data_IF_018909095223
#
_entry.id   IF_018909095223
#
_cell.length_a   1.000
_cell.length_b   1.000
_cell.length_c   1.000
_cell.angle_alpha   90.00
_cell.angle_beta   90.00
_cell.angle_gamma   90.00
#
_symmetry.space_group_name_H-M   'P 1'
#
loop_
_entity.id
_entity.type
_entity.pdbx_description
1 polymer ?
#
# COMPACT_ATOMS: atom_id res chain seq x y z
N UNK A 1 -7.15 19.19 17.34
CA UNK A 1 -6.70 17.51 18.03
C UNK A 1 -5.79 16.93 17.04
N UNK A 2 -4.84 17.14 17.00
CA UNK A 2 -3.65 16.31 16.27
C UNK A 2 -2.95 15.34 16.74
N UNK A 3 -4.14 14.24 16.25
CA UNK A 3 -2.82 12.81 16.91
C UNK A 3 -1.73 12.92 16.33
N UNK A 4 -0.55 13.93 16.73
CA UNK A 4 0.71 13.24 16.61
C UNK A 4 0.96 12.06 17.03
N UNK A 5 0.88 11.07 16.19
CA UNK A 5 1.42 9.46 16.38
C UNK A 5 2.55 9.81 16.45
N UNK A 6 2.88 9.31 17.74
CA UNK A 6 4.37 9.21 17.93
C UNK A 6 4.98 7.70 17.10
N UNK A 7 4.57 8.24 15.56
CA UNK A 7 5.97 7.36 14.63
C UNK A 7 7.05 7.69 15.14
N UNK A 8 8.09 6.66 15.66
CA UNK A 8 9.53 6.25 15.73
C UNK A 8 9.72 5.88 14.21
N UNK A 9 10.46 6.54 13.34
CA UNK A 9 10.98 6.63 11.84
C UNK A 9 12.39 6.31 12.13
N UNK A 10 13.11 5.17 11.52
CA UNK A 10 12.15 4.63 10.66
C UNK A 10 11.58 3.22 10.90
N UNK A 11 10.02 3.07 10.95
CA UNK A 11 9.29 2.09 11.56
C UNK A 11 9.14 1.17 10.19
N UNK A 12 8.46 0.01 10.57
CA UNK A 12 7.90 -1.08 9.74
C UNK A 12 6.44 -0.85 9.72
N UNK A 13 5.95 -0.20 8.47
CA UNK A 13 4.55 0.25 8.22
C UNK A 13 3.75 -0.92 7.28
N UNK A 14 2.92 -1.53 7.40
CA UNK A 14 1.95 -2.20 6.46
C UNK A 14 0.69 -1.72 5.94
N UNK A 15 0.62 -1.11 4.58
CA UNK A 15 -1.00 -0.76 3.91
C UNK A 15 -1.59 -1.62 3.59
N UNK A 16 -2.65 -1.78 3.59
CA UNK A 16 -3.61 -3.13 2.98
C UNK A 16 -4.33 -1.99 2.10
N UNK A 17 -3.88 -2.18 0.77
CA UNK A 17 -4.88 -2.02 -0.21
C UNK A 17 -6.00 -3.16 -0.63
N UNK A 18 -7.03 -2.56 -1.02
CA UNK A 18 -8.66 -3.50 -1.72
C UNK A 18 -8.69 -2.59 -2.97
N UNK A 19 -9.04 -3.76 -3.80
CA UNK A 19 -9.38 -3.25 -5.23
C UNK A 19 -9.60 -4.52 -6.27
N UNK A 20 -10.43 -4.14 -7.37
CA UNK A 20 -10.93 -4.69 -8.22
C UNK A 20 -9.73 -6.21 -8.39
N UNK A 21 -10.08 -7.45 -8.45
CA UNK A 21 -9.72 -8.80 -8.85
C UNK A 21 -9.04 -8.39 -10.00
N UNK A 22 -8.31 -7.90 -10.57
CA UNK A 22 -7.50 -7.50 -12.28
C UNK A 22 -6.54 -7.94 -12.14
N UNK A 23 -5.87 -8.88 -13.15
CA UNK A 23 -4.85 -9.50 -13.00
C UNK A 23 -3.59 -8.84 -13.43
N UNK A 24 -3.56 -7.24 -13.50
CA UNK A 24 -2.75 -5.90 -13.35
C UNK A 24 -2.72 -5.67 -11.92
N UNK A 25 -3.86 -5.38 -11.15
CA UNK A 25 -3.93 -4.71 -10.05
C UNK A 25 -3.08 -5.03 -8.67
N UNK A 26 -2.03 -6.24 -8.60
CA UNK A 26 -0.87 -6.61 -7.85
C UNK A 26 0.24 -5.56 -8.43
N UNK A 27 0.55 -5.96 -9.55
CA UNK A 27 1.51 -5.31 -10.49
C UNK A 27 1.98 -3.64 -10.32
N UNK A 28 0.16 -3.20 -10.76
CA UNK A 28 -0.22 -1.25 -10.79
C UNK A 28 0.67 -1.12 -9.49
N UNK A 29 -0.16 -2.01 -8.54
CA UNK A 29 0.16 -1.39 -6.97
C UNK A 29 1.80 -1.58 -6.55
N UNK A 30 2.49 -2.72 -6.82
CA UNK A 30 3.74 -2.45 -6.78
C UNK A 30 4.84 -1.65 -7.62
N UNK A 31 4.35 -1.45 -8.74
CA UNK A 31 4.63 0.21 -9.52
C UNK A 31 4.65 0.71 -8.69
N UNK A 32 3.65 1.03 -8.24
CA UNK A 32 3.51 2.57 -7.77
C UNK A 32 3.97 2.91 -6.35
N UNK A 33 3.55 1.34 -5.17
CA UNK A 33 4.69 1.17 -4.19
C UNK A 33 6.50 1.63 -4.34
N UNK A 34 7.04 0.85 -5.52
CA UNK A 34 8.60 0.85 -5.58
C UNK A 34 8.44 2.06 -5.88
N UNK A 35 8.02 3.00 -7.15
CA UNK A 35 8.12 4.05 -7.25
C UNK A 35 8.54 5.74 -5.53
N UNK A 36 7.49 5.17 -5.00
CA UNK A 36 7.90 5.96 -3.38
C UNK A 36 8.68 5.16 -2.62
N UNK A 37 8.67 4.11 -2.98
CA UNK A 37 9.74 3.20 -1.58
C UNK A 37 11.17 2.20 -2.47
N UNK A 38 11.81 3.04 -2.80
CA UNK A 38 12.71 2.50 -3.69
C UNK A 38 13.46 1.08 -3.01
N UNK A 39 13.84 1.14 -1.38
CA UNK A 39 13.88 0.08 -0.92
C UNK A 39 12.57 -1.05 -0.45
N UNK A 40 12.08 -1.18 -1.30
CA UNK A 40 10.50 -2.37 -0.96
C UNK A 40 11.11 -3.65 -1.89
N UNK A 41 11.27 -4.35 -1.04
CA UNK A 41 11.71 -5.79 -1.09
C UNK A 41 10.71 -6.69 -1.62
N UNK A 42 10.74 -7.49 -2.59
CA UNK A 42 9.97 -7.98 -3.78
C UNK A 42 9.04 -8.84 -2.37
N UNK A 43 9.07 -9.46 -1.43
CA UNK A 43 8.66 -9.66 -0.64
C UNK A 43 7.35 -9.34 0.57
N UNK A 44 7.81 -8.04 -0.10
CA UNK A 44 7.22 -6.91 1.19
C UNK A 44 5.80 -6.81 0.56
N UNK A 45 5.32 -7.11 -0.36
CA UNK A 45 4.06 -7.51 -1.30
C UNK A 45 3.88 -8.81 -0.68
N UNK A 46 2.08 -8.59 -0.83
CA UNK A 46 1.38 -9.66 -0.30
C UNK A 46 0.41 -9.39 -0.67
N UNK A 47 -0.61 -10.51 -1.82
CA UNK A 47 -1.50 -10.41 -2.78
C UNK A 47 -2.56 -11.81 -1.95
N UNK A 48 -3.70 -11.70 -1.59
CA UNK A 48 -4.89 -12.11 -1.19
C UNK A 48 -5.99 -12.18 -2.09
N UNK A 49 -6.61 -13.43 -2.63
CA UNK A 49 -8.15 -12.62 -3.16
C UNK A 49 -9.14 -12.79 -2.23
N UNK A 50 -10.31 -12.21 -2.19
CA UNK A 50 -11.43 -11.63 -1.16
C UNK A 50 -11.95 -13.00 -1.28
N UNK A 51 -12.68 -13.39 -0.51
CA UNK A 51 -13.17 -14.53 0.25
C UNK A 51 -14.65 -14.62 -1.27
N UNK A 52 -15.09 -13.73 -1.62
CA UNK A 52 -15.72 -13.63 -2.73
C UNK A 52 -15.11 -13.26 -4.08
N UNK A 53 -13.95 -13.71 -4.50
CA UNK A 53 -13.04 -13.44 -5.62
C UNK A 53 -13.08 -12.18 -6.23
N UNK A 54 -13.89 -11.40 -5.85
CA UNK A 54 -14.24 -10.23 -7.23
C UNK A 54 -13.31 -8.96 -6.77
N UNK A 55 -12.28 -9.19 -5.44
CA UNK A 55 -11.68 -8.04 -4.66
C UNK A 55 -10.32 -8.60 -4.62
N UNK A 56 -9.15 -8.21 -4.43
CA UNK A 56 -7.69 -8.35 -4.19
C UNK A 56 -7.62 -7.77 -3.20
N UNK A 57 -6.91 -8.56 -2.28
CA UNK A 57 -6.52 -7.74 -0.92
C UNK A 57 -4.72 -7.65 -0.89
N UNK A 58 -4.04 -6.33 -1.25
CA UNK A 58 -2.71 -6.17 -1.55
C UNK A 58 -1.85 -5.52 -0.27
N UNK A 59 -1.33 -6.29 0.64
CA UNK A 59 -0.46 -5.82 1.82
C UNK A 59 0.75 -5.53 1.19
N UNK A 60 0.82 -4.21 1.13
CA UNK A 60 2.45 -3.61 0.87
C UNK A 60 3.07 -3.37 2.42
N UNK A 61 4.23 -3.83 2.78
CA UNK A 61 5.24 -3.67 4.11
C UNK A 61 6.04 -3.18 3.57
N UNK A 62 6.67 -1.83 4.07
CA UNK A 62 7.87 -0.83 3.88
C UNK A 62 7.99 -0.48 5.21
N UNK A 63 9.49 0.51 5.05
CA UNK A 63 9.91 1.16 5.97
C UNK A 63 9.77 2.60 5.32
N UNK A 64 8.76 2.66 7.07
CA UNK A 64 8.29 4.13 6.39
C UNK A 64 9.59 5.24 6.96
N UNK A 65 10.25 6.37 6.17
CA UNK A 65 11.03 6.91 7.22
C UNK A 65 10.33 8.40 7.35
N UNK A 66 9.30 8.58 6.88
CA UNK A 66 8.52 9.95 7.16
C UNK A 66 6.79 9.81 7.08
N UNK A 67 6.42 10.29 7.84
CA UNK A 67 4.71 10.53 7.87
C UNK A 67 4.57 11.27 6.25
N UNK A 68 5.09 11.81 5.49
CA UNK A 68 4.85 12.23 4.10
C UNK A 68 4.63 11.37 3.04
N UNK A 69 6.13 10.67 3.24
CA UNK A 69 5.99 9.24 2.71
C UNK A 69 5.18 8.47 2.25
N UNK A 70 4.45 8.24 3.71
CA UNK A 70 3.09 7.30 4.43
C UNK A 70 2.11 8.12 3.20
N UNK A 71 1.48 9.27 3.56
CA UNK A 71 1.06 10.12 2.91
C UNK A 71 0.57 10.30 1.45
N UNK A 72 1.54 10.29 0.83
CA UNK A 72 2.50 10.36 -0.50
C UNK A 72 2.15 9.25 -0.92
N UNK A 73 2.39 7.76 -0.62
CA UNK A 73 2.01 6.55 -0.96
C UNK A 73 0.71 6.05 -1.13
N UNK A 74 -0.05 6.48 0.11
CA UNK A 74 -1.53 6.07 0.13
C UNK A 74 -2.38 7.28 -0.73
N UNK A 75 -1.77 8.55 -1.00
CA UNK A 75 -2.67 9.22 -1.94
C UNK A 75 -2.59 8.75 -3.30
N UNK A 76 -1.36 8.32 -3.71
CA UNK A 76 -0.76 7.64 -5.07
C UNK A 76 -1.59 6.57 -5.10
N UNK A 77 -2.22 5.60 -4.22
CA UNK A 77 -2.58 4.24 -4.78
C UNK A 77 -3.82 4.43 -4.95
N UNK A 78 -4.84 5.61 -3.73
CA UNK A 78 -6.18 5.96 -3.25
C UNK A 78 -6.67 6.63 -4.57
N UNK A 79 -5.52 7.62 -5.98
CA UNK A 79 -5.84 7.92 -7.11
C UNK A 79 -5.88 6.79 -8.02
N UNK A 80 -5.48 5.15 -7.68
CA UNK A 80 -5.90 4.41 -8.91
C UNK A 80 -7.26 3.86 -8.94
N UNK A 81 -7.70 3.64 -9.89
CA UNK A 81 -9.15 3.42 -10.54
C UNK A 81 -9.67 2.25 -9.95
N UNK A 82 -8.75 1.13 -9.81
CA UNK A 82 -9.51 -0.04 -9.38
C UNK A 82 -9.14 -0.06 -7.84
N UNK A 83 -8.30 0.52 -7.00
CA UNK A 83 -8.65 1.19 -5.61
C UNK A 83 -9.56 1.24 -5.10
N UNK A 84 -10.37 0.18 -3.96
CA UNK A 84 -11.49 0.50 -3.59
C UNK A 84 -11.40 1.18 -1.64
N UNK A 85 -10.46 0.85 -1.38
CA UNK A 85 -10.00 0.82 0.04
C UNK A 85 -9.24 1.17 0.33
N UNK A 86 -8.17 1.78 1.14
CA UNK A 86 -6.77 1.43 1.26
C UNK A 86 -6.91 1.47 3.17
N UNK A 87 -6.29 0.78 3.75
CA UNK A 87 -6.35 0.51 5.57
C UNK A 87 -4.77 1.09 5.85
#
# INVERSE_FOLDING_TARGET
MSEETLLEFPCRFPIKVMGTNTANFENEIAVISRKHVPDLSEAAIKSRPSSGGKYLAVTVTFIATSKAQIDELYRAINAHPSVKMVL
#
